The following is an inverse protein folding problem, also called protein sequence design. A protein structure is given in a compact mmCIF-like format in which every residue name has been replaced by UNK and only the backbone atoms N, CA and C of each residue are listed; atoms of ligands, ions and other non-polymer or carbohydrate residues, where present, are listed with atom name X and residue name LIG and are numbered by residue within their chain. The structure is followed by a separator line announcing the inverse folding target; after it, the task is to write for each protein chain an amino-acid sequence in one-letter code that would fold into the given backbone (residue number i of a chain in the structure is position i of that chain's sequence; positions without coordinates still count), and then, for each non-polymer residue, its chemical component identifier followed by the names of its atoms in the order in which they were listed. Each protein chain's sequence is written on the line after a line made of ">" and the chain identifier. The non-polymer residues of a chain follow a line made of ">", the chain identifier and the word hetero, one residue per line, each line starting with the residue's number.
data_IF_074587552243
#
_entry.id   IF_074587552243
#
_cell.length_a   1.000
_cell.length_b   1.000
_cell.length_c   1.000
_cell.angle_alpha   90.00
_cell.angle_beta   90.00
_cell.angle_gamma   90.00
#
_symmetry.space_group_name_H-M   'P 1'
#
loop_
_entity.id
_entity.type
_entity.pdbx_description
1 polymer ?
#
# COMPACT_ATOMS: atom_id res chain seq x y z
N UNK A 1 -8.00 -9.91 -9.80
CA UNK A 1 -9.00 -8.37 -9.80
C UNK A 1 -8.66 -7.10 -9.04
N UNK A 2 -7.96 -6.66 -9.90
CA UNK A 2 -7.39 -4.89 -8.96
C UNK A 2 -8.84 -4.33 -9.04
N UNK A 3 -8.73 -3.59 -7.61
CA UNK A 3 -10.04 -2.38 -7.65
C UNK A 3 -9.66 -1.20 -8.02
N UNK A 4 -9.85 -0.18 -8.27
CA UNK A 4 -9.27 1.46 -7.98
C UNK A 4 -9.90 1.92 -7.36
N UNK A 5 -8.96 2.75 -6.11
CA UNK A 5 -9.62 3.18 -4.93
C UNK A 5 -8.78 5.05 -4.93
N UNK A 6 -9.93 5.68 -4.34
CA UNK A 6 -9.17 7.36 -3.93
C UNK A 6 -9.70 7.13 -2.66
N UNK A 7 -8.15 8.05 -2.37
CA UNK A 7 -8.51 8.63 -0.63
C UNK A 7 -7.73 10.36 -1.40
N UNK A 8 -8.32 10.67 -0.02
CA UNK A 8 -8.02 12.40 0.45
C UNK A 8 -6.14 12.79 1.08
N UNK A 9 -5.97 13.48 1.17
CA UNK A 9 -4.60 13.76 1.90
C UNK A 9 -4.75 13.87 3.11
N UNK A 10 -3.80 12.74 3.87
CA UNK A 10 -4.17 12.57 4.78
C UNK A 10 -4.75 11.39 5.29
N UNK A 11 -5.54 10.74 4.41
CA UNK A 11 -5.88 8.90 5.27
C UNK A 11 -4.95 8.30 5.23
N UNK A 12 -5.18 7.09 6.36
CA UNK A 12 -4.29 6.06 6.63
C UNK A 12 -4.60 5.07 6.06
N UNK A 13 -3.80 4.25 5.11
CA UNK A 13 -3.63 3.12 3.72
C UNK A 13 -3.26 2.35 4.92
N UNK A 14 -2.54 2.19 5.95
CA UNK A 14 -2.00 1.44 6.62
C UNK A 14 -1.82 1.75 8.04
N UNK A 15 -2.09 1.03 9.15
CA UNK A 15 -1.91 1.09 10.12
C UNK A 15 -1.16 0.09 11.16
N UNK A 16 -0.11 0.17 11.54
CA UNK A 16 0.53 -0.87 12.56
C UNK A 16 -0.40 -1.54 13.41
N UNK A 17 0.00 -2.79 12.89
CA UNK A 17 -0.84 -4.57 13.97
C UNK A 17 -2.06 -4.44 13.66
N UNK A 18 -2.69 -3.52 12.27
CA UNK A 18 -3.50 -4.11 11.58
C UNK A 18 -3.06 -4.92 9.73
N UNK A 19 -3.90 -5.97 9.97
CA UNK A 19 -2.71 -6.99 8.82
C UNK A 19 -3.54 -6.34 7.15
N UNK A 20 -2.80 -6.11 6.63
CA UNK A 20 -2.67 -5.72 5.61
C UNK A 20 -2.91 -6.54 4.28
N UNK A 21 -3.95 -7.40 3.94
CA UNK A 21 -4.23 -8.35 3.18
C UNK A 21 -4.21 -8.05 1.49
N UNK A 22 -3.04 -7.32 0.69
CA UNK A 22 -2.75 -6.71 -0.27
C UNK A 22 -1.80 -6.14 -0.96
N UNK A 23 -1.40 -5.69 -2.22
CA UNK A 23 -0.75 -4.88 -2.74
C UNK A 23 -1.48 -3.46 -3.25
N UNK A 24 -0.78 -2.36 -3.20
CA UNK A 24 -1.14 -1.05 -3.42
C UNK A 24 -0.28 -0.73 -4.92
N UNK A 25 -1.30 -0.10 -5.86
CA UNK A 25 -0.57 0.26 -7.22
C UNK A 25 -0.32 1.77 -7.13
N UNK A 26 0.17 2.65 -6.89
CA UNK A 26 -0.02 4.14 -7.14
C UNK A 26 -0.27 4.24 -8.60
N UNK A 27 -1.32 4.89 -8.77
CA UNK A 27 -1.40 5.88 -10.28
C UNK A 27 -1.35 6.97 -9.95
N UNK A 28 -1.98 8.00 -8.84
CA UNK A 28 -1.76 9.37 -8.76
C UNK A 28 -1.49 9.74 -7.39
N UNK A 29 -0.67 10.93 -7.28
CA UNK A 29 -0.41 10.82 -5.48
C UNK A 29 0.68 10.56 -5.35
N UNK A 30 0.95 10.97 -3.93
CA UNK A 30 2.24 10.73 -3.01
C UNK A 30 1.55 9.75 -1.92
N UNK A 31 2.65 9.10 -0.90
CA UNK A 31 2.09 8.26 0.22
C UNK A 31 3.98 8.70 0.95
N UNK A 32 3.80 9.13 2.34
CA UNK A 32 4.45 8.80 3.08
C UNK A 32 4.53 7.05 3.80
N UNK A 33 5.26 6.57 3.48
CA UNK A 33 5.70 5.05 4.55
C UNK A 33 6.77 5.42 5.29
N UNK A 34 6.52 4.81 6.34
CA UNK A 34 7.11 4.86 7.86
C UNK A 34 7.26 3.44 8.67
N UNK A 35 8.21 3.70 8.65
CA UNK A 35 8.73 2.48 9.03
C UNK A 35 9.37 2.58 10.75
N UNK A 36 9.96 1.67 11.39
CA UNK A 36 10.99 2.02 12.68
C UNK A 36 12.43 2.08 12.45
N UNK A 37 12.77 2.60 11.31
CA UNK A 37 13.78 2.68 10.84
C UNK A 37 14.00 3.97 10.32
N UNK A 38 13.13 4.04 9.18
CA UNK A 38 13.15 5.45 8.30
C UNK A 38 12.05 5.74 7.90
N UNK A 39 12.02 6.93 6.93
CA UNK A 39 10.45 7.24 6.55
C UNK A 39 10.62 7.75 4.95
N UNK A 40 10.18 7.60 3.57
CA UNK A 40 9.83 7.63 2.35
C UNK A 40 8.79 7.69 1.89
N UNK A 41 9.42 8.61 0.93
CA UNK A 41 8.17 8.66 -0.29
C UNK A 41 7.54 7.76 -1.70
N UNK A 42 6.71 7.46 -1.88
CA UNK A 42 6.53 6.73 -3.07
C UNK A 42 5.44 7.48 -3.85
N UNK A 43 5.27 7.58 -4.92
CA UNK A 43 4.65 8.03 -5.58
C UNK A 43 4.08 7.01 -7.16
N UNK A 44 4.02 7.58 -8.28
CA UNK A 44 3.04 6.60 -9.21
C UNK A 44 3.71 6.09 -9.78
N UNK A 45 3.81 4.17 -10.15
CA UNK A 45 4.41 3.39 -10.83
C UNK A 45 5.34 2.47 -9.39
N UNK A 46 5.03 3.06 -8.13
CA UNK A 46 5.25 2.35 -7.18
C UNK A 46 4.26 1.60 -6.54
N UNK A 47 4.54 0.04 -6.18
CA UNK A 47 3.76 -0.42 -5.61
C UNK A 47 4.47 -0.91 -3.73
N UNK A 48 2.83 -0.87 -3.16
CA UNK A 48 3.26 -0.59 -1.77
C UNK A 48 2.48 -1.55 -1.17
N UNK A 49 2.99 -2.69 -0.27
CA UNK A 49 2.55 -4.09 0.40
C UNK A 49 3.24 -5.13 -0.35
N UNK A 50 4.78 -5.27 -0.77
CA UNK A 50 5.23 -6.73 -1.57
C UNK A 50 5.42 -7.12 0.38
N UNK A 51 5.14 -8.63 0.18
CA UNK A 51 4.99 -9.14 1.37
C UNK A 51 5.72 -9.70 2.12
N UNK A 52 6.81 -8.96 2.54
CA UNK A 52 7.88 -8.80 3.78
C UNK A 52 7.83 -7.79 4.76
N UNK A 53 7.33 -7.33 4.34
CA UNK A 53 6.95 -5.63 4.77
C UNK A 53 5.83 -5.49 6.10
N UNK A 54 4.34 -6.28 5.16
CA UNK A 54 3.33 -5.41 5.62
C UNK A 54 2.23 -6.57 6.22
N UNK A 55 2.81 -8.03 6.38
CA UNK A 55 2.31 -8.85 7.30
C UNK A 55 1.57 -8.54 8.49
N UNK A 56 2.02 -7.31 8.96
CA UNK A 56 1.88 -7.16 9.95
C UNK A 56 2.80 -7.41 11.45
N UNK A 57 4.22 -7.66 10.85
CA UNK A 57 5.33 -8.09 11.27
C UNK A 57 6.55 -6.87 12.16
N UNK A 58 6.07 -6.21 10.70
CA UNK A 58 6.64 -4.56 10.92
C UNK A 58 5.74 -3.63 11.49
N UNK A 59 6.48 -2.57 12.45
CA UNK A 59 6.06 -1.12 13.02
C UNK A 59 5.49 -0.54 11.31
N UNK A 60 4.73 -0.45 10.41
CA UNK A 60 4.80 0.45 9.23
C UNK A 60 3.61 1.37 8.98
N UNK A 61 3.89 2.75 9.04
CA UNK A 61 2.67 3.40 8.64
C UNK A 61 2.28 3.50 7.24
N UNK A 62 1.31 4.07 6.88
CA UNK A 62 1.61 4.14 4.88
C UNK A 62 0.18 5.49 5.27
N UNK A 63 0.62 6.72 4.88
CA UNK A 63 -0.27 7.96 4.98
C UNK A 63 -0.15 8.46 3.66
N UNK A 64 -1.17 8.87 2.95
CA UNK A 64 -1.42 9.80 1.83
C UNK A 64 -1.09 11.15 2.17
N UNK A 65 0.39 11.62 1.17
CA UNK A 65 0.39 13.15 1.72
C UNK A 65 0.01 14.04 0.61
N UNK A 66 -0.94 13.66 -0.36
CA UNK A 66 -1.81 13.40 -1.25
C UNK A 66 -2.84 12.88 -1.90
N UNK A 67 -3.89 13.85 -2.78
CA UNK A 67 -4.65 13.49 -3.57
C UNK A 67 -4.45 12.09 -3.96
N UNK A 68 -4.96 10.89 -3.65
CA UNK A 68 -4.32 9.79 -4.04
C UNK A 68 -5.09 8.54 -5.03
N UNK A 69 -4.55 8.12 -5.89
CA UNK A 69 -5.88 7.24 -6.43
C UNK A 69 -4.41 5.93 -7.11
N UNK A 70 -5.22 4.57 -6.49
CA UNK A 70 -4.62 3.83 -6.82
C UNK A 70 -5.31 2.03 -7.04
N UNK A 71 -4.69 1.24 -7.20
CA UNK A 71 -5.23 -0.08 -7.58
C UNK A 71 -5.02 -1.04 -6.78
N UNK A 72 -5.73 -1.19 -5.65
CA UNK A 72 -5.53 -2.45 -4.66
C UNK A 72 -6.16 -3.70 -5.17
N UNK A 73 -5.21 -4.98 -4.70
CA UNK A 73 -5.08 -6.26 -5.14
C UNK A 73 -5.36 -6.65 -4.34
N UNK A 74 -5.84 -7.60 -3.74
CA UNK A 74 -5.91 -8.70 -2.82
C UNK A 74 -4.70 -10.21 -3.00
N UNK A 75 -4.66 -10.31 -1.50
CA UNK A 75 -3.49 -11.47 -1.95
C UNK A 75 -3.57 -12.74 -2.54
N UNK A 76 -5.19 -12.89 -2.37
CA UNK A 76 -5.82 -14.05 -3.61
C UNK A 76 -5.45 -13.59 -4.78
N UNK A 77 -5.80 -12.69 -5.21
CA UNK A 77 -5.96 -11.99 -6.92
C UNK A 77 -4.93 -12.16 -7.10
N UNK A 78 -3.70 -11.79 -6.34
CA UNK A 78 -2.15 -12.06 -7.05
C UNK A 78 -1.35 -12.94 -6.89
N UNK A 79 -2.09 -14.16 -5.99
CA UNK A 79 -1.63 -15.40 -5.85
C UNK A 79 -2.24 -15.97 -7.38
N UNK A 80 -3.59 -15.79 -7.51
CA UNK A 80 -4.02 -16.54 -8.52
C UNK A 80 -3.39 -16.09 -9.80
N UNK A 81 -3.15 -14.84 -10.39
CA UNK A 81 -2.24 -13.85 -11.66
C UNK A 81 -0.67 -14.74 -11.32
N UNK A 82 -0.14 -15.04 -10.16
CA UNK A 82 1.58 -16.05 -10.02
C UNK A 82 1.29 -17.24 -10.81
N UNK A 83 0.08 -18.17 -10.71
CA UNK A 83 -0.38 -19.61 -10.70
C UNK A 83 -0.87 -19.84 -12.49
N UNK A 84 -1.31 -18.49 -13.08
CA UNK A 84 -1.80 -18.55 -14.00
C UNK A 84 -1.03 -18.47 -15.09
#
# INVERSE_FOLDING_TARGET
>A
MGSELEFGEGHVLVEPGEPVYGLFLIRSGVVLVQTPIEEYERGPGHVVGEWEKLDGSEDVRVTAQSDLRLVAVSRSDYEAALTG
#
